data_IF_936257770683
#
_entry.id   IF_936257770683
#
_cell.length_a   1.000
_cell.length_b   1.000
_cell.length_c   1.000
_cell.angle_alpha   90.00
_cell.angle_beta   90.00
_cell.angle_gamma   90.00
#
_symmetry.space_group_name_H-M   'P 1'
#
loop_
_entity.id
_entity.type
_entity.pdbx_description
1 polymer ?
#
# COMPACT_ATOMS: atom_id res chain seq x y z
N UNK A 1 1.95 0.74 -16.00
CA UNK A 1 2.22 -0.07 -14.42
C UNK A 1 1.05 -1.85 -14.09
N UNK A 2 0.90 -2.23 -15.37
CA UNK A 2 -0.26 -3.37 -15.07
C UNK A 2 0.25 -4.43 -14.48
N UNK A 3 1.45 -5.14 -14.30
CA UNK A 3 2.00 -5.79 -13.80
C UNK A 3 1.81 -5.52 -11.75
N UNK A 4 2.48 -4.35 -11.94
CA UNK A 4 2.10 -3.64 -10.14
C UNK A 4 0.66 -4.16 -10.22
N UNK A 5 -0.46 -3.57 -10.92
CA UNK A 5 -1.69 -3.20 -10.18
C UNK A 5 -2.18 -5.35 -10.15
N UNK A 6 -1.75 -5.74 -11.02
CA UNK A 6 -1.72 -7.41 -11.08
C UNK A 6 -1.31 -8.06 -9.85
N UNK A 7 -0.24 -7.65 -8.93
CA UNK A 7 0.40 -7.89 -8.48
C UNK A 7 0.03 -7.41 -7.03
N UNK A 8 -0.72 -6.32 -6.88
CA UNK A 8 -1.48 -5.61 -5.88
C UNK A 8 -3.09 -7.00 -5.63
N UNK A 9 -3.84 -6.82 -6.73
CA UNK A 9 -4.90 -7.83 -6.45
C UNK A 9 -4.60 -9.09 -6.42
N UNK A 10 -3.51 -9.68 -6.86
CA UNK A 10 -3.30 -10.91 -6.72
C UNK A 10 -2.34 -11.60 -5.20
N UNK A 11 -2.03 -10.28 -4.30
CA UNK A 11 -1.26 -10.15 -2.95
C UNK A 11 0.56 -10.64 -3.88
N UNK A 12 0.88 -10.63 -4.99
CA UNK A 12 1.97 -10.77 -4.98
C UNK A 12 2.85 -9.82 -6.01
N UNK A 13 3.01 -8.79 -4.89
CA UNK A 13 3.77 -7.70 -4.71
C UNK A 13 4.69 -7.79 -5.74
N UNK A 14 5.17 -6.79 -6.81
CA UNK A 14 6.54 -7.01 -7.05
C UNK A 14 7.32 -5.60 -7.60
N UNK A 15 8.74 -5.70 -7.14
CA UNK A 15 9.32 -3.87 -7.02
C UNK A 15 9.47 -3.54 -8.50
N UNK A 16 9.35 -1.99 -8.65
CA UNK A 16 9.70 -1.88 -9.89
C UNK A 16 10.50 -0.45 -9.78
N UNK A 17 11.24 -0.54 -10.32
CA UNK A 17 11.80 1.13 -11.39
C UNK A 17 11.68 2.04 -12.25
N UNK A 18 12.01 2.85 -12.14
CA UNK A 18 11.73 3.74 -13.44
C UNK A 18 13.25 4.07 -13.86
N UNK A 19 13.37 3.50 -15.40
CA UNK A 19 15.01 4.31 -15.93
C UNK A 19 14.34 5.05 -16.92
N UNK A 20 15.46 6.19 -16.61
CA UNK A 20 15.64 7.34 -17.47
C UNK A 20 16.20 7.09 -19.02
N UNK A 21 16.27 5.86 -19.62
CA UNK A 21 17.80 6.05 -20.65
C UNK A 21 17.83 7.08 -21.77
N UNK A 22 18.85 6.67 -22.48
CA UNK A 22 19.60 7.94 -23.41
C UNK A 22 19.69 9.16 -22.68
N UNK A 23 20.12 9.52 -21.46
CA UNK A 23 20.17 10.56 -20.72
C UNK A 23 21.41 11.91 -21.41
N UNK A 24 21.83 11.18 -22.24
CA UNK A 24 22.97 11.59 -23.31
C UNK A 24 22.75 12.61 -24.22
N UNK A 25 20.89 12.26 -24.65
CA UNK A 25 20.40 13.30 -25.53
C UNK A 25 19.57 14.23 -24.75
N UNK A 26 19.82 15.42 -25.24
CA UNK A 26 19.24 17.03 -24.82
C UNK A 26 17.74 16.04 -24.63
N UNK A 27 17.08 15.72 -23.40
CA UNK A 27 15.69 15.50 -22.98
C UNK A 27 15.12 16.58 -22.90
N UNK A 28 13.66 16.42 -23.39
CA UNK A 28 12.62 16.95 -23.24
C UNK A 28 12.21 17.55 -22.24
N UNK A 29 12.39 18.60 -21.74
CA UNK A 29 12.37 19.35 -20.14
C UNK A 29 11.18 18.99 -18.98
N UNK A 30 10.00 18.73 -20.04
CA UNK A 30 8.83 18.11 -19.41
C UNK A 30 9.21 17.00 -18.58
N UNK A 31 9.67 15.71 -19.69
CA UNK A 31 9.80 14.65 -19.61
C UNK A 31 10.44 14.56 -18.43
N UNK A 32 11.95 15.21 -17.78
CA UNK A 32 12.45 14.86 -16.15
C UNK A 32 11.59 15.39 -15.28
N UNK A 33 10.94 16.32 -15.58
CA UNK A 33 9.59 16.81 -14.20
C UNK A 33 8.59 16.01 -14.25
N UNK A 34 7.98 15.12 -15.63
CA UNK A 34 6.93 14.12 -15.52
C UNK A 34 7.46 12.67 -14.78
N UNK A 35 8.38 11.93 -15.57
CA UNK A 35 9.01 11.10 -14.43
C UNK A 35 9.29 11.21 -13.39
N UNK A 36 9.68 12.35 -12.68
CA UNK A 36 9.78 12.40 -11.32
C UNK A 36 8.03 12.33 -10.62
N UNK A 37 7.88 13.30 -11.08
CA UNK A 37 6.45 13.30 -10.93
C UNK A 37 5.23 11.53 -11.08
N UNK A 38 5.83 10.96 -11.86
CA UNK A 38 5.50 9.54 -12.15
C UNK A 38 5.87 8.75 -10.78
N UNK A 39 7.27 8.73 -11.10
CA UNK A 39 7.68 7.85 -9.54
C UNK A 39 6.93 8.44 -7.81
N UNK A 40 6.94 9.55 -8.01
CA UNK A 40 6.26 10.58 -6.94
C UNK A 40 4.59 9.97 -6.20
N UNK A 41 4.31 10.09 -7.50
CA UNK A 41 2.35 9.16 -7.36
C UNK A 41 2.19 7.79 -6.86
N UNK A 42 3.45 7.23 -7.59
CA UNK A 42 3.28 5.63 -7.02
C UNK A 42 4.11 5.09 -5.71
N UNK A 43 4.95 6.06 -5.45
CA UNK A 43 5.48 6.08 -3.94
C UNK A 43 6.69 5.17 -4.09
N UNK A 44 7.53 5.15 -5.80
CA UNK A 44 8.90 4.55 -6.18
C UNK A 44 9.71 5.48 -5.95
N UNK A 45 11.22 5.25 -5.74
CA UNK A 45 12.40 6.01 -5.80
C UNK A 45 12.57 6.98 -7.36
N UNK A 46 13.38 8.31 -7.46
CA UNK A 46 13.40 8.82 -8.37
C UNK A 46 13.90 7.72 -9.44
N UNK A 47 13.60 8.34 -10.67
CA UNK A 47 14.25 8.10 -12.22
C UNK A 47 15.63 7.97 -12.05
N UNK A 48 16.10 6.66 -12.92
CA UNK A 48 17.37 6.34 -12.52
C UNK A 48 17.87 6.52 -13.81
N UNK A 49 18.62 8.04 -13.79
CA UNK A 49 18.94 8.54 -15.17
C UNK A 49 20.23 7.53 -15.87
N UNK A 50 20.20 6.55 -17.01
CA UNK A 50 21.46 5.86 -17.68
C UNK A 50 21.91 7.06 -18.73
N UNK A 51 23.34 6.86 -19.27
CA UNK A 51 23.55 7.05 -20.54
C UNK A 51 24.51 5.44 -20.83
N UNK A 52 24.45 5.22 -22.04
CA UNK A 52 25.07 3.73 -22.68
C UNK A 52 26.34 4.83 -23.20
N UNK A 53 26.75 5.87 -23.15
CA UNK A 53 27.73 6.56 -23.88
C UNK A 53 28.73 7.02 -23.09
N UNK A 54 28.09 6.87 -21.45
CA UNK A 54 28.72 7.38 -20.32
C UNK A 54 29.20 5.95 -19.94
N UNK A 55 28.69 5.20 -20.27
CA UNK A 55 29.78 3.37 -20.30
C UNK A 55 29.60 3.13 -18.40
N UNK A 56 29.04 3.71 -18.02
CA UNK A 56 28.84 3.70 -15.99
C UNK A 56 27.00 2.84 -15.91
N UNK A 57 27.20 2.21 -16.28
CA UNK A 57 25.52 1.45 -15.82
C UNK A 57 25.59 0.52 -14.34
N UNK A 58 26.66 0.59 -13.23
CA UNK A 58 26.83 -0.57 -12.02
C UNK A 58 26.08 0.05 -11.28
N UNK A 59 25.57 1.28 -11.54
CA UNK A 59 24.41 1.85 -10.78
C UNK A 59 22.85 1.25 -10.98
N UNK A 60 22.87 1.49 -12.67
CA UNK A 60 21.24 0.46 -12.33
C UNK A 60 21.29 -1.17 -11.45
N UNK A 61 22.58 -1.64 -12.04
CA UNK A 61 22.80 -2.88 -11.32
C UNK A 61 22.32 -2.77 -10.10
N UNK A 62 23.08 -2.41 -9.02
CA UNK A 62 22.85 -2.04 -7.95
C UNK A 62 21.69 -1.84 -7.89
N UNK A 63 20.85 -1.25 -8.18
CA UNK A 63 20.02 -0.55 -7.44
C UNK A 63 18.82 -1.34 -7.99
N UNK A 64 18.99 -2.18 -9.09
CA UNK A 64 18.13 -3.72 -9.25
C UNK A 64 18.20 -4.75 -8.35
N UNK A 65 19.58 -5.22 -7.45
CA UNK A 65 19.48 -5.92 -6.86
C UNK A 65 19.31 -5.40 -5.49
N UNK A 66 19.05 -3.92 -4.90
CA UNK A 66 18.44 -3.70 -3.98
C UNK A 66 17.30 -3.39 -4.07
N UNK A 67 16.40 -3.48 -4.79
CA UNK A 67 15.05 -3.35 -4.68
C UNK A 67 14.56 -4.82 -4.98
N UNK A 68 15.49 -6.19 -5.42
CA UNK A 68 15.32 -7.64 -5.10
C UNK A 68 15.38 -7.97 -3.92
N UNK A 69 16.31 -7.71 -3.05
CA UNK A 69 17.11 -7.61 -1.55
C UNK A 69 15.62 -6.76 -0.69
N UNK A 70 15.30 -6.19 -0.87
CA UNK A 70 14.29 -5.09 -0.09
C UNK A 70 13.18 -4.46 -0.91
N UNK A 71 12.12 -5.73 -1.20
CA UNK A 71 11.10 -5.60 -2.07
C UNK A 71 10.02 -4.65 -2.27
N UNK A 72 10.09 -4.63 -0.76
CA UNK A 72 8.78 -3.86 0.23
C UNK A 72 9.01 -2.14 -0.26
N UNK A 73 10.23 -1.89 -0.08
CA UNK A 73 10.54 -0.16 -0.86
C UNK A 73 10.61 0.02 -1.91
N UNK A 74 10.80 -1.00 -3.09
CA UNK A 74 10.50 -0.72 -4.11
C UNK A 74 9.08 -0.95 -5.16
N UNK A 75 7.98 -1.25 -3.91
CA UNK A 75 6.83 -1.94 -4.87
C UNK A 75 5.52 -0.55 -4.75
N UNK A 76 5.92 -0.13 -5.80
CA UNK A 76 4.91 1.21 -6.68
C UNK A 76 3.27 1.03 -5.60
N UNK A 77 2.75 1.46 -5.25
CA UNK A 77 1.28 1.80 -4.46
C UNK A 77 0.59 2.69 -5.71
N UNK A 78 -0.77 1.67 -6.45
CA UNK A 78 -1.32 2.06 -7.54
C UNK A 78 -2.72 2.55 -6.58
N UNK A 79 -3.59 3.26 -7.34
CA UNK A 79 -4.32 3.51 -7.26
C UNK A 79 -5.65 2.85 -6.61
N UNK A 80 -5.88 1.54 -7.05
CA UNK A 80 -6.43 0.03 -6.56
C UNK A 80 -5.84 -0.11 -5.23
N UNK A 81 -4.77 0.05 -5.26
CA UNK A 81 -4.27 -0.72 -3.73
C UNK A 81 -4.54 0.38 -2.57
N UNK A 82 -4.02 1.50 -3.13
CA UNK A 82 -4.56 3.03 -2.33
C UNK A 82 -6.11 2.63 -2.02
N UNK A 83 -7.00 2.78 -2.71
CA UNK A 83 -8.63 2.37 -2.85
C UNK A 83 -8.94 1.11 -1.62
N UNK A 84 -8.39 0.22 -1.78
CA UNK A 84 -8.87 -0.97 -1.15
C UNK A 84 -7.97 -1.09 0.09
N UNK A 85 -7.19 -0.75 0.19
CA UNK A 85 -6.19 -0.26 1.77
C UNK A 85 -7.44 0.67 2.48
N UNK A 86 -7.43 1.76 1.82
CA UNK A 86 -8.71 2.53 2.99
C UNK A 86 -9.81 1.73 3.29
N UNK A 87 -10.29 1.15 1.92
CA UNK A 87 -11.85 1.03 2.49
C UNK A 87 -11.46 -0.33 3.65
N UNK A 88 -10.30 -1.43 3.08
CA UNK A 88 -10.47 -2.27 4.34
C UNK A 88 -10.46 -1.69 5.67
N UNK A 89 -9.59 -0.36 5.94
CA UNK A 89 -9.16 0.34 7.03
C UNK A 89 -10.63 0.68 7.57
N UNK A 90 -11.34 1.05 6.78
CA UNK A 90 -12.73 1.64 6.92
C UNK A 90 -13.68 0.55 7.59
N UNK A 91 -13.56 -0.45 6.62
CA UNK A 91 -14.34 -1.65 7.23
C UNK A 91 -13.66 -2.30 8.73
N UNK A 92 -12.23 -2.46 9.01
CA UNK A 92 -11.86 -2.73 10.30
C UNK A 92 -12.32 -1.96 11.52
N UNK A 93 -12.71 -0.76 11.17
CA UNK A 93 -12.23 0.11 12.23
C UNK A 93 -14.70 -0.07 12.57
N UNK A 94 -14.80 0.05 11.39
CA UNK A 94 -16.71 -0.06 11.67
C UNK A 94 -16.44 -1.34 12.38
N UNK A 95 -15.87 -2.61 12.28
CA UNK A 95 -16.38 -3.51 12.34
C UNK A 95 -15.88 -3.80 14.36
N UNK A 96 -14.67 -3.26 14.32
CA UNK A 96 -14.24 -3.06 15.98
C UNK A 96 -15.70 -2.20 16.94
N UNK A 97 -15.92 -1.04 16.31
CA UNK A 97 -17.15 -0.14 16.90
C UNK A 97 -18.39 -1.50 17.00
N UNK A 98 -18.68 -1.64 15.99
CA UNK A 98 -20.07 -3.28 15.87
C UNK A 98 -19.86 -4.25 17.06
N UNK A 99 -18.91 -4.45 16.85
CA UNK A 99 -18.18 -5.72 17.87
C UNK A 99 -18.40 -5.16 19.30
N UNK A 100 -17.83 -3.94 20.02
CA UNK A 100 -17.66 -3.56 20.69
C UNK A 100 -19.29 -3.52 21.48
N UNK A 101 -20.15 -2.74 20.99
CA UNK A 101 -21.44 -2.39 21.16
C UNK A 101 -22.04 -3.32 21.07
N UNK A 102 -21.86 -4.69 20.08
CA UNK A 102 -22.73 -5.85 20.43
C UNK A 102 -22.25 -6.72 21.57
N UNK A 103 -21.27 -6.89 22.13
CA UNK A 103 -20.57 -7.19 23.37
C UNK A 103 -21.05 -6.73 24.69
N UNK A 104 -21.24 -5.21 24.96
CA UNK A 104 -21.42 -4.58 25.78
C UNK A 104 -23.17 -4.54 26.13
N UNK A 105 -24.16 -4.93 24.57
CA UNK A 105 -25.44 -5.30 24.71
C UNK A 105 -25.73 -6.41 25.66
N UNK A 106 -25.02 -7.57 25.02
CA UNK A 106 -25.27 -9.09 25.31
C UNK A 106 -25.08 -8.89 26.71
N UNK A 107 -23.94 -8.70 27.38
CA UNK A 107 -23.44 -8.33 28.91
C UNK A 107 -24.41 -7.53 29.88
N UNK A 108 -24.96 -6.79 29.27
CA UNK A 108 -26.03 -5.75 29.97
C UNK A 108 -27.39 -6.60 29.91
N UNK A 109 -27.88 -7.37 29.00
CA UNK A 109 -28.82 -7.99 28.59
C UNK A 109 -29.05 -9.21 29.25
N UNK A 110 -27.73 -10.00 30.00
CA UNK A 110 -27.26 -11.20 30.55
C UNK A 110 -27.71 -10.82 32.33
N UNK A 111 -26.79 -9.88 32.84
CA UNK A 111 -27.38 -8.99 33.95
C UNK A 111 -28.72 -9.16 34.11
N UNK A 112 -28.97 -8.05 33.10
CA UNK A 112 -30.68 -7.41 33.49
C UNK A 112 -31.27 -9.10 33.81
N UNK A 113 -31.30 -10.00 32.85
CA UNK A 113 -32.19 -11.11 32.77
C UNK A 113 -32.35 -11.79 34.61
N UNK A 114 -30.44 -11.92 34.80
CA UNK A 114 -29.71 -12.30 35.78
C UNK A 114 -31.04 -11.60 37.01
N UNK A 115 -30.77 -10.64 37.02
CA UNK A 115 -31.42 -9.49 38.26
C UNK A 115 -32.80 -9.86 37.90
N UNK A 116 -33.26 -9.71 37.26
CA UNK A 116 -34.75 -9.75 37.01
C UNK A 116 -35.40 -11.16 37.60
N UNK A 117 -34.67 -12.69 37.20
CA UNK A 117 -35.32 -13.56 38.19
C UNK A 117 -34.67 -13.61 39.45
N UNK A 118 -33.72 -13.23 39.95
CA UNK A 118 -33.13 -13.10 41.82
C UNK A 118 -34.65 -12.32 42.17
N UNK A 119 -35.04 -10.65 41.83
CA UNK A 119 -35.98 -10.30 42.20
C UNK A 119 -37.79 -10.88 41.77
N UNK A 120 -37.95 -12.08 41.14
CA UNK A 120 -39.32 -12.49 41.10
C UNK A 120 -38.70 -13.85 41.83
N UNK A 121 -37.61 -14.30 42.31
CA UNK A 121 -37.29 -15.33 43.42
C UNK A 121 -37.67 -14.93 45.13
N UNK A 122 -37.60 -13.81 45.35
CA UNK A 122 -37.36 -13.19 46.82
C UNK A 122 -38.52 -13.01 47.25
N UNK A 123 -39.50 -13.46 46.67
CA UNK A 123 -41.00 -13.58 47.34
C UNK A 123 -41.90 -14.20 47.92
#
# INVERSE_FOLDING_TARGET
MTVARRGEVSGFMVPCLFVAAKDDLDSYPMAIKDSAKICQNFGIDAPIHISVKERDLNSMFNRIVTAAEHPHLSVPETEVGRSQKRYRHLVNRSLMFTSVVAAVAVVGLAAYRSYAARKNTSS
#
